data_IF_469797607206
#
_entry.id   IF_469797607206
#
_cell.length_a   1.000
_cell.length_b   1.000
_cell.length_c   1.000
_cell.angle_alpha   90.00
_cell.angle_beta   90.00
_cell.angle_gamma   90.00
#
_symmetry.space_group_name_H-M   'P 1'
#
loop_
_entity.id
_entity.type
_entity.pdbx_description
1 polymer ?
#
# COMPACT_ATOMS: atom_id res chain seq x y z
N UNK A 1 6.08 72.90 -3.73
CA UNK A 1 6.79 71.51 -3.62
C UNK A 1 7.03 70.27 -4.97
N UNK A 2 7.92 70.97 -6.16
CA UNK A 2 7.52 69.75 -7.21
C UNK A 2 8.20 69.25 -6.84
N UNK A 3 6.92 67.81 -6.54
CA UNK A 3 7.17 65.90 -6.37
C UNK A 3 7.99 65.54 -7.71
N UNK A 4 9.54 65.21 -6.82
CA UNK A 4 10.12 64.62 -8.06
C UNK A 4 9.46 63.25 -8.07
N UNK A 5 9.92 62.84 -9.67
CA UNK A 5 8.97 61.85 -10.12
C UNK A 5 9.28 60.35 -9.82
N UNK A 6 10.51 60.58 -8.87
CA UNK A 6 11.20 59.37 -8.41
C UNK A 6 10.52 59.22 -7.28
N UNK A 7 10.11 60.03 -6.06
CA UNK A 7 9.67 59.42 -4.67
C UNK A 7 8.00 59.24 -5.25
N UNK A 8 7.31 59.87 -6.25
CA UNK A 8 5.96 59.45 -6.83
C UNK A 8 6.21 58.33 -6.67
N UNK A 9 7.02 57.39 -8.05
CA UNK A 9 7.54 55.94 -8.30
C UNK A 9 7.16 55.21 -7.27
N UNK A 10 8.29 55.81 -5.89
CA UNK A 10 8.28 54.96 -5.12
C UNK A 10 7.54 54.91 -4.36
N UNK A 11 7.00 55.72 -4.00
CA UNK A 11 5.64 56.20 -3.06
C UNK A 11 4.69 55.05 -3.89
N UNK A 12 4.42 55.12 -5.00
CA UNK A 12 3.78 53.97 -5.62
C UNK A 12 3.62 52.56 -5.74
N UNK A 13 5.35 52.00 -5.72
CA UNK A 13 5.77 51.00 -5.55
C UNK A 13 5.47 50.30 -4.12
N UNK A 14 5.75 51.20 -3.16
CA UNK A 14 5.33 50.72 -1.14
C UNK A 14 3.58 50.37 -1.52
N UNK A 15 2.88 51.44 -2.15
CA UNK A 15 1.35 51.43 -2.40
C UNK A 15 0.94 49.17 -2.83
N UNK A 16 1.61 49.27 -3.84
CA UNK A 16 1.74 47.97 -4.53
C UNK A 16 1.79 46.86 -4.14
N UNK A 17 3.36 47.16 -3.15
CA UNK A 17 4.25 45.71 -2.52
C UNK A 17 3.05 45.04 -1.44
N UNK A 18 2.26 46.92 -0.58
CA UNK A 18 1.65 46.49 0.54
C UNK A 18 0.46 45.71 0.06
N UNK A 19 -0.41 46.14 -0.98
CA UNK A 19 -1.72 45.70 -1.61
C UNK A 19 -1.30 44.48 -2.06
N UNK A 20 -0.47 43.92 -2.63
CA UNK A 20 -0.37 42.37 -3.05
C UNK A 20 0.12 41.89 -1.71
N UNK A 21 0.52 42.49 -0.59
CA UNK A 21 1.27 41.33 -0.13
C UNK A 21 -0.18 40.89 1.61
N UNK A 22 -0.83 41.76 1.16
CA UNK A 22 -2.34 42.15 1.87
C UNK A 22 -3.08 40.54 1.97
N UNK A 23 -3.50 39.69 0.92
CA UNK A 23 -3.87 38.29 0.80
C UNK A 23 -3.28 37.28 1.18
N UNK A 24 -1.80 37.62 1.54
CA UNK A 24 -0.68 36.23 1.91
C UNK A 24 -0.88 36.66 3.92
N UNK A 25 -1.96 37.77 4.45
CA UNK A 25 -1.03 37.88 5.82
C UNK A 25 -2.55 37.43 6.23
N UNK A 26 -3.60 37.94 5.25
CA UNK A 26 -4.98 37.91 6.08
C UNK A 26 -5.76 36.66 5.76
N UNK A 27 -4.90 36.04 5.13
CA UNK A 27 -5.43 34.02 4.77
C UNK A 27 -6.47 33.72 4.33
N UNK A 28 -6.95 35.20 3.55
CA UNK A 28 -8.21 34.87 2.67
C UNK A 28 -8.10 34.65 1.78
N UNK A 29 -9.71 33.53 1.33
CA UNK A 29 -9.44 32.83 0.39
C UNK A 29 -9.39 33.09 -1.04
N UNK A 30 -9.83 34.33 -1.54
CA UNK A 30 -9.25 34.92 -2.51
C UNK A 30 -7.99 36.00 -2.64
N UNK A 31 -6.84 35.33 -3.37
CA UNK A 31 -5.55 36.26 -3.44
C UNK A 31 -4.53 34.62 -3.37
N UNK A 32 -3.70 35.35 -4.16
CA UNK A 32 -2.25 34.72 -4.49
C UNK A 32 -1.51 34.34 -3.19
N UNK A 33 -2.50 33.41 -2.58
CA UNK A 33 -1.05 33.46 -0.92
C UNK A 33 0.06 32.77 -1.91
N UNK A 34 1.12 33.20 -0.72
CA UNK A 34 2.49 32.62 -0.85
C UNK A 34 2.67 31.50 -1.16
N UNK A 35 3.12 30.84 -2.13
CA UNK A 35 2.83 29.07 -1.89
C UNK A 35 4.18 28.26 -0.84
N UNK A 36 3.81 28.13 -0.02
CA UNK A 36 4.96 27.58 0.91
C UNK A 36 5.39 25.97 0.55
N UNK A 37 6.51 25.64 0.68
CA UNK A 37 6.97 24.34 0.31
C UNK A 37 6.89 23.17 1.34
N UNK A 38 6.65 21.99 0.70
CA UNK A 38 6.23 20.93 1.54
C UNK A 38 6.41 21.06 3.40
N UNK A 39 7.67 21.49 3.55
CA UNK A 39 8.65 21.38 4.57
C UNK A 39 8.36 22.60 5.51
N UNK A 40 7.40 23.97 4.96
CA UNK A 40 6.60 24.80 6.13
C UNK A 40 5.02 24.48 5.82
N UNK A 41 5.00 23.90 4.63
CA UNK A 41 3.31 23.12 4.74
C UNK A 41 2.71 22.48 5.77
N UNK A 42 4.03 21.42 5.95
CA UNK A 42 3.96 20.34 6.93
C UNK A 42 3.03 19.36 5.80
N UNK A 43 4.28 18.32 5.66
CA UNK A 43 3.56 17.00 4.66
C UNK A 43 2.87 15.38 5.75
N UNK A 44 2.34 15.00 4.64
CA UNK A 44 1.85 13.64 5.09
C UNK A 44 3.03 12.43 5.72
N UNK A 45 3.05 12.25 6.82
CA UNK A 45 4.00 10.82 7.79
C UNK A 45 3.26 9.92 7.44
N UNK A 46 2.85 9.14 6.41
CA UNK A 46 2.20 7.56 6.27
C UNK A 46 2.66 6.50 6.97
N UNK A 47 2.53 5.46 7.84
CA UNK A 47 2.82 5.02 8.80
C UNK A 47 2.35 3.79 8.07
N UNK A 48 3.19 2.90 7.65
CA UNK A 48 2.57 1.92 7.12
C UNK A 48 2.56 0.94 7.90
N UNK A 49 1.69 0.10 8.37
CA UNK A 49 1.33 -0.40 9.47
C UNK A 49 1.05 -1.66 8.91
N UNK A 50 1.59 -3.25 8.83
CA UNK A 50 0.67 -4.08 8.54
C UNK A 50 0.54 -5.00 10.02
N UNK A 51 -0.70 -5.81 9.71
CA UNK A 51 -1.44 -6.47 10.79
C UNK A 51 -1.01 -7.77 10.70
N UNK A 52 0.21 -8.33 11.02
CA UNK A 52 1.00 -9.41 11.08
C UNK A 52 0.11 -10.67 10.81
N UNK A 53 -0.50 -10.77 12.09
CA UNK A 53 -1.79 -11.87 11.79
C UNK A 53 -2.74 -11.89 11.06
N UNK A 54 -3.18 -11.20 10.48
CA UNK A 54 -3.75 -10.39 9.22
C UNK A 54 -3.84 -10.93 8.17
N UNK A 55 -1.99 -10.55 7.95
CA UNK A 55 -1.53 -10.89 6.73
C UNK A 55 -0.90 -12.33 6.40
N UNK A 56 -0.78 -13.05 8.07
CA UNK A 56 -0.67 -14.72 7.88
C UNK A 56 -1.82 -15.65 7.72
N UNK A 57 -3.16 -15.03 8.01
CA UNK A 57 -4.45 -15.56 7.89
C UNK A 57 -4.78 -15.49 6.34
N UNK A 58 -4.21 -14.42 5.82
CA UNK A 58 -4.33 -14.10 4.02
C UNK A 58 -3.38 -14.70 3.42
N UNK A 59 -2.07 -15.07 3.76
CA UNK A 59 -1.68 -16.04 3.29
C UNK A 59 -1.90 -17.22 2.91
N UNK A 60 -2.07 -18.09 4.16
CA UNK A 60 -2.65 -18.99 4.60
C UNK A 60 -3.77 -19.15 3.68
N UNK A 61 -4.71 -18.70 3.56
CA UNK A 61 -5.92 -18.66 2.82
C UNK A 61 -5.56 -18.69 1.14
N UNK A 62 -4.73 -18.06 0.80
CA UNK A 62 -3.46 -17.63 -0.58
C UNK A 62 -3.17 -18.86 -0.74
N UNK A 63 -2.47 -19.89 -0.03
CA UNK A 63 -1.81 -21.14 -0.42
C UNK A 63 -3.18 -22.28 -0.35
N UNK A 64 -3.89 -22.14 0.41
CA UNK A 64 -5.21 -23.09 0.24
C UNK A 64 -5.97 -22.89 -1.15
N UNK A 65 -6.38 -22.11 -1.75
CA UNK A 65 -6.72 -21.59 -2.88
C UNK A 65 -5.85 -22.13 -3.68
N UNK A 66 -4.54 -21.62 -4.06
CA UNK A 66 -3.52 -22.39 -4.81
C UNK A 66 -3.53 -23.75 -5.03
N UNK A 67 -4.05 -24.39 -3.88
CA UNK A 67 -3.68 -25.82 -3.48
C UNK A 67 -4.99 -26.28 -4.47
N UNK A 68 -6.13 -25.93 -4.17
CA UNK A 68 -7.70 -26.04 -4.31
C UNK A 68 -7.50 -26.20 -6.15
N UNK A 69 -6.90 -24.53 -6.71
CA UNK A 69 -6.54 -24.53 -7.98
C UNK A 69 -5.64 -25.33 -8.56
N UNK A 70 -4.63 -25.72 -8.22
CA UNK A 70 -4.06 -26.92 -8.83
C UNK A 70 -4.58 -28.11 -8.67
N UNK A 71 -5.36 -28.23 -7.92
CA UNK A 71 -6.01 -29.93 -7.88
C UNK A 71 -7.20 -29.74 -9.13
N UNK A 72 -7.87 -28.94 -8.99
CA UNK A 72 -9.06 -28.64 -10.00
C UNK A 72 -8.27 -28.18 -11.53
N UNK A 73 -7.06 -28.00 -11.38
CA UNK A 73 -6.53 -27.63 -12.71
C UNK A 73 -5.74 -29.18 -13.71
N UNK A 74 -5.59 -29.81 -12.38
CA UNK A 74 -4.46 -30.88 -12.92
C UNK A 74 -5.82 -32.44 -13.18
N UNK A 75 -6.98 -31.49 -12.83
CA UNK A 75 -7.52 -33.04 -12.48
C UNK A 75 -7.88 -34.00 -11.10
N UNK A 76 -7.19 -33.55 -10.10
CA UNK A 76 -6.68 -34.33 -9.12
C UNK A 76 -7.62 -34.15 -7.61
N UNK A 77 -8.06 -35.32 -7.64
CA UNK A 77 -9.49 -35.45 -6.34
C UNK A 77 -8.75 -35.15 -4.82
N UNK A 78 -8.64 -34.28 -4.17
CA UNK A 78 -8.20 -34.31 -2.75
C UNK A 78 -9.68 -34.36 -2.14
N UNK A 79 -9.53 -34.61 -0.80
CA UNK A 79 -10.54 -34.54 0.33
C UNK A 79 -10.19 -34.24 1.42
N UNK A 80 -11.01 -33.67 2.42
CA UNK A 80 -11.06 -32.98 3.78
C UNK A 80 -9.83 -31.98 3.56
N UNK A 81 -10.30 -30.86 2.65
CA UNK A 81 -9.32 -29.66 2.81
C UNK A 81 -9.91 -29.15 4.26
N UNK A 82 -8.85 -28.45 4.85
CA UNK A 82 -9.01 -27.62 6.18
C UNK A 82 -7.55 -26.51 6.25
N UNK A 83 -7.88 -25.77 6.45
CA UNK A 83 -6.67 -25.03 7.30
C UNK A 83 -7.22 -24.54 8.69
N UNK A 84 -5.84 -24.09 9.61
CA UNK A 84 -5.72 -23.38 10.80
C UNK A 84 -5.08 -22.08 10.51
N UNK A 85 -4.14 -21.57 11.50
CA UNK A 85 -3.59 -20.00 11.82
C UNK A 85 -2.36 -20.30 11.55
N UNK A 86 -2.18 -21.70 11.56
CA UNK A 86 -0.74 -22.30 11.05
C UNK A 86 -0.36 -23.69 9.97
N UNK A 87 -1.51 -24.28 9.65
CA UNK A 87 -1.32 -25.35 9.18
C UNK A 87 -2.73 -25.60 7.88
N UNK A 88 -2.19 -26.52 6.95
CA UNK A 88 -2.74 -27.09 5.85
C UNK A 88 -3.01 -28.49 5.85
N UNK A 89 -4.38 -29.07 6.00
CA UNK A 89 -4.64 -30.05 5.94
C UNK A 89 -5.42 -30.93 4.80
N UNK A 90 -4.89 -31.88 4.12
CA UNK A 90 -5.31 -32.16 3.00
C UNK A 90 -5.42 -33.97 2.83
N UNK A 91 -6.40 -34.21 1.75
CA UNK A 91 -6.01 -36.42 1.16
C UNK A 91 -5.98 -35.74 -0.04
N UNK A 92 -4.88 -36.79 -0.61
CA UNK A 92 -5.04 -36.88 -1.80
C UNK A 92 -5.20 -38.48 -2.08
N UNK A 93 -6.46 -38.47 -3.20
CA UNK A 93 -7.24 -39.60 -2.90
C UNK A 93 -6.21 -40.60 -4.00
N UNK A 94 -5.70 -40.44 -4.83
CA UNK A 94 -4.97 -40.89 -5.95
C UNK A 94 -2.73 -40.80 -5.10
N UNK A 95 -2.37 -41.98 -4.65
CA UNK A 95 -1.13 -41.89 -4.57
C UNK A 95 -0.18 -41.49 -5.70
N UNK A 96 -0.86 -42.00 -6.98
CA UNK A 96 0.53 -41.13 -8.73
C UNK A 96 0.43 -40.27 -8.17
N UNK A 97 -0.32 -39.54 -7.92
CA UNK A 97 -0.53 -37.78 -8.43
C UNK A 97 0.09 -37.04 -6.81
N UNK A 98 0.84 -37.41 -5.83
CA UNK A 98 1.77 -37.01 -4.59
C UNK A 98 2.96 -36.48 -5.49
N UNK A 99 3.20 -36.79 -6.61
CA UNK A 99 4.64 -36.43 -7.34
C UNK A 99 4.43 -35.03 -7.80
N UNK A 100 2.98 -34.96 -7.99
CA UNK A 100 2.38 -33.37 -8.83
C UNK A 100 2.54 -32.72 -7.76
N UNK A 101 2.12 -32.56 -6.67
CA UNK A 101 2.16 -31.98 -5.14
C UNK A 101 3.79 -31.56 -5.04
N UNK A 102 4.46 -32.59 -4.85
CA UNK A 102 5.82 -32.39 -4.67
C UNK A 102 6.83 -31.83 -5.28
N UNK A 103 6.33 -31.46 -6.45
CA UNK A 103 6.83 -30.45 -7.22
C UNK A 103 6.07 -28.75 -7.46
N UNK A 104 4.99 -28.76 -6.85
CA UNK A 104 4.22 -27.68 -6.58
C UNK A 104 4.91 -27.05 -5.57
N UNK A 105 5.04 -28.09 -4.61
CA UNK A 105 5.59 -27.01 -2.84
C UNK A 105 7.12 -26.87 -3.29
N UNK A 106 7.54 -27.31 -3.94
CA UNK A 106 9.01 -26.61 -4.23
C UNK A 106 8.81 -25.10 -4.32
N UNK A 107 8.24 -25.08 -5.33
CA UNK A 107 8.09 -23.52 -5.84
C UNK A 107 7.60 -22.48 -4.76
N UNK A 108 6.87 -23.04 -3.61
CA UNK A 108 6.64 -22.61 -2.54
C UNK A 108 7.58 -22.14 -1.59
N UNK A 109 8.17 -20.98 -1.36
CA UNK A 109 9.28 -20.62 0.25
C UNK A 109 8.50 -20.82 1.10
N UNK A 110 9.22 -21.13 2.26
CA UNK A 110 8.90 -21.31 3.61
C UNK A 110 7.60 -22.01 4.07
N UNK A 111 7.59 -22.93 3.11
CA UNK A 111 6.36 -24.15 3.82
C UNK A 111 7.40 -25.32 4.11
N UNK A 112 6.86 -26.02 5.43
CA UNK A 112 7.02 -27.32 5.64
C UNK A 112 6.04 -28.57 5.05
N UNK A 113 6.26 -29.44 4.66
CA UNK A 113 5.31 -30.91 4.21
C UNK A 113 5.96 -31.80 4.76
N UNK A 114 5.03 -32.28 5.37
CA UNK A 114 4.71 -33.42 6.44
C UNK A 114 3.36 -34.45 5.86
N UNK A 115 4.16 -35.64 5.62
CA UNK A 115 3.42 -36.85 4.54
C UNK A 115 3.27 -37.84 5.56
N UNK A 116 2.02 -37.92 5.60
CA UNK A 116 1.52 -39.53 7.17
C UNK A 116 1.15 -40.06 5.90
N UNK A 117 1.47 -41.27 5.53
CA UNK A 117 0.79 -42.65 4.83
C UNK A 117 -0.58 -43.56 6.24
N UNK A 118 -1.69 -43.13 5.98
CA UNK A 118 -2.10 -44.55 6.63
C UNK A 118 -2.66 -45.01 5.93
#
# INVERSE_FOLDING_TARGET
MKLNYRIVIFALAIIFGISFSLPSLTQSEDGKKITLGLDLQGGLHMLLGVKTEEATKSRIKSITASIKHFSDRNDILIDGLSFDENEIRFEVLDEDELFKFDEFFKDIEGIEVIKNNT
#
